data_IF_440329918055
#
_entry.id   IF_440329918055
#
_cell.length_a   1.000
_cell.length_b   1.000
_cell.length_c   1.000
_cell.angle_alpha   90.00
_cell.angle_beta   90.00
_cell.angle_gamma   90.00
#
_symmetry.space_group_name_H-M   'P 1'
#
loop_
_entity.id
_entity.type
_entity.pdbx_description
1 polymer ?
#
# COMPACT_ATOMS: atom_id res chain seq x y z
N UNK A 1 15.21 -0.14 -2.53
CA UNK A 1 15.24 -2.16 -1.80
C UNK A 1 14.52 -2.22 -0.49
N UNK A 2 13.33 -2.88 -0.74
CA UNK A 2 13.21 -3.38 0.77
C UNK A 2 13.51 -4.79 0.95
N UNK A 3 13.78 -5.07 2.09
CA UNK A 3 13.92 -6.78 2.77
C UNK A 3 13.16 -6.60 3.71
N UNK A 4 12.17 -7.79 3.44
CA UNK A 4 11.71 -8.70 5.24
C UNK A 4 12.28 -9.84 5.23
N UNK A 5 13.09 -10.86 6.21
CA UNK A 5 13.87 -11.74 6.37
C UNK A 5 13.35 -12.33 7.48
N UNK A 6 12.97 -13.27 7.41
CA UNK A 6 12.73 -14.28 8.62
C UNK A 6 11.92 -13.39 10.00
N UNK A 7 10.64 -13.37 9.86
CA UNK A 7 10.03 -11.95 10.46
C UNK A 7 9.13 -12.30 10.95
N UNK A 8 9.22 -12.93 12.41
CA UNK A 8 8.04 -13.10 13.39
C UNK A 8 6.80 -12.39 14.23
N UNK A 9 6.16 -12.03 14.14
CA UNK A 9 5.53 -11.15 14.70
C UNK A 9 4.19 -11.25 15.23
N UNK A 10 3.77 -10.38 16.07
CA UNK A 10 2.60 -11.20 17.33
C UNK A 10 1.71 -9.82 17.56
N UNK A 11 0.52 -10.13 17.86
CA UNK A 11 -0.62 -9.49 18.64
C UNK A 11 -0.91 -9.60 19.88
N UNK A 12 -0.07 -9.53 21.64
CA UNK A 12 -0.24 -9.93 23.05
C UNK A 12 0.17 -11.64 22.51
N UNK A 13 -0.42 -12.11 23.03
CA UNK A 13 -0.54 -13.95 22.61
C UNK A 13 -0.35 -14.74 21.28
N UNK A 14 -1.12 -14.12 20.65
CA UNK A 14 -1.60 -13.93 19.15
C UNK A 14 0.01 -14.44 18.16
N UNK A 15 0.59 -15.10 17.48
CA UNK A 15 1.70 -15.00 16.22
C UNK A 15 0.45 -15.10 15.35
N UNK A 16 0.90 -13.69 14.63
CA UNK A 16 0.32 -13.04 13.54
C UNK A 16 1.26 -13.40 12.12
N UNK A 17 2.71 -13.63 12.17
CA UNK A 17 3.70 -13.99 11.49
C UNK A 17 4.74 -15.02 11.83
N UNK A 18 4.81 -15.78 11.25
CA UNK A 18 5.87 -17.35 11.40
C UNK A 18 6.77 -17.48 10.36
N UNK A 19 7.95 -16.39 10.39
CA UNK A 19 9.40 -15.84 9.33
C UNK A 19 8.92 -16.01 8.40
N UNK A 20 8.45 -15.03 7.91
CA UNK A 20 8.33 -14.74 6.24
C UNK A 20 9.40 -13.94 5.81
N UNK A 21 9.60 -14.20 4.29
CA UNK A 21 10.73 -13.24 4.19
C UNK A 21 10.42 -13.15 2.69
N UNK A 22 10.63 -12.10 1.98
CA UNK A 22 10.37 -11.39 0.80
C UNK A 22 11.36 -9.95 0.49
N UNK A 23 11.15 -9.37 -0.79
CA UNK A 23 12.01 -8.18 -0.98
C UNK A 23 10.36 -7.38 -2.18
N UNK A 24 11.02 -6.31 -2.20
CA UNK A 24 10.80 -5.23 -2.82
C UNK A 24 11.91 -4.50 -3.89
N UNK A 25 12.05 -4.75 -4.71
CA UNK A 25 13.42 -3.53 -5.47
C UNK A 25 12.31 -2.42 -5.77
N UNK A 26 13.24 -1.61 -6.37
CA UNK A 26 12.85 -0.16 -6.64
C UNK A 26 12.46 0.19 -7.77
N UNK A 27 11.34 0.70 -7.90
CA UNK A 27 10.46 0.83 -9.61
C UNK A 27 9.83 -0.32 -9.51
N UNK A 28 9.64 -1.28 -8.47
CA UNK A 28 8.89 -2.53 -9.22
C UNK A 28 7.56 -2.57 -8.36
N UNK A 29 6.27 -2.75 -8.92
CA UNK A 29 5.21 -2.82 -8.28
C UNK A 29 5.01 -4.57 -7.47
N UNK A 30 5.28 -4.89 -6.30
CA UNK A 30 5.12 -6.23 -5.64
C UNK A 30 3.42 -6.46 -5.13
N UNK A 31 3.11 -7.49 -5.48
CA UNK A 31 1.81 -7.72 -4.81
C UNK A 31 1.82 -8.99 -3.43
N UNK A 32 1.49 -9.00 -2.31
CA UNK A 32 1.16 -9.64 -1.22
C UNK A 32 0.16 -10.11 -1.18
N UNK A 33 -0.19 -11.54 -1.62
CA UNK A 33 -1.44 -12.07 -1.63
C UNK A 33 -2.11 -13.10 -0.47
N UNK A 34 -3.28 -12.91 -0.19
CA UNK A 34 -3.77 -13.94 0.81
C UNK A 34 -5.08 -13.90 1.00
N UNK A 35 -5.60 -14.66 1.88
CA UNK A 35 -7.00 -14.41 2.37
C UNK A 35 -6.87 -13.84 3.35
N UNK A 36 -8.17 -13.06 4.06
CA UNK A 36 -8.30 -12.42 5.40
C UNK A 36 -7.49 -13.13 6.34
N UNK A 37 -7.08 -12.38 7.24
CA UNK A 37 -6.78 -12.94 8.72
C UNK A 37 -5.21 -13.85 7.82
N UNK A 38 -4.84 -13.74 7.25
CA UNK A 38 -3.08 -14.60 6.39
C UNK A 38 -2.12 -13.25 7.45
N UNK A 39 -2.11 -12.24 7.48
CA UNK A 39 -0.56 -11.48 7.99
C UNK A 39 -0.76 -10.54 7.04
N UNK A 40 -1.33 -9.73 6.23
CA UNK A 40 -1.17 -9.18 5.07
C UNK A 40 -1.07 -7.98 5.70
N UNK A 41 -1.82 -6.96 5.91
CA UNK A 41 -1.90 -5.99 6.99
C UNK A 41 -0.80 -5.77 8.31
N UNK A 42 -1.02 -6.77 8.82
CA UNK A 42 0.29 -7.35 9.70
C UNK A 42 1.87 -6.94 9.27
N UNK A 43 1.79 -6.89 7.70
CA UNK A 43 2.94 -7.22 7.83
C UNK A 43 3.66 -5.58 7.11
N UNK A 44 2.81 -4.72 6.78
CA UNK A 44 2.14 -3.51 6.48
C UNK A 44 2.78 -2.80 7.31
N UNK A 45 2.14 -3.09 8.56
CA UNK A 45 2.18 -2.37 10.02
C UNK A 45 3.71 -3.10 10.78
N UNK A 46 4.34 -3.76 10.63
CA UNK A 46 5.10 -3.82 10.70
C UNK A 46 6.40 -3.43 10.15
N UNK A 47 6.26 -3.09 8.70
CA UNK A 47 6.97 -2.19 7.77
C UNK A 47 6.98 -0.34 8.52
N UNK A 48 6.03 -0.73 9.14
CA UNK A 48 5.87 0.73 9.24
C UNK A 48 6.08 1.35 10.55
N UNK A 49 6.42 0.31 11.22
CA UNK A 49 6.87 0.26 12.73
C UNK A 49 5.38 0.62 14.08
N UNK A 50 4.43 0.59 13.80
CA UNK A 50 3.36 0.85 14.06
C UNK A 50 3.77 0.12 15.43
N UNK A 51 3.48 1.10 16.49
CA UNK A 51 3.63 1.05 18.09
C UNK A 51 2.41 -0.15 18.69
N UNK A 52 2.51 -0.96 19.58
CA UNK A 52 1.40 -1.21 20.39
C UNK A 52 0.85 -0.44 21.29
N UNK A 53 -0.51 -0.57 21.41
CA UNK A 53 -1.10 -1.96 21.71
C UNK A 53 -1.98 -1.89 20.06
N UNK A 54 -2.06 -0.84 19.20
CA UNK A 54 -2.72 -0.62 18.22
C UNK A 54 -2.10 -1.78 16.76
N UNK A 55 -0.83 -1.36 17.34
CA UNK A 55 0.71 -2.03 16.27
C UNK A 55 1.12 -3.10 17.02
N UNK A 56 1.58 -4.30 15.77
CA UNK A 56 1.80 -5.22 15.95
C UNK A 56 3.75 -5.49 16.77
N UNK A 57 3.83 -6.45 17.31
CA UNK A 57 5.30 -6.53 17.76
C UNK A 57 5.91 -7.43 17.22
N UNK A 58 7.50 -6.92 16.66
CA UNK A 58 8.56 -8.21 15.85
C UNK A 58 9.27 -8.39 17.15
N UNK A 59 9.01 -10.16 16.90
CA UNK A 59 9.98 -10.74 18.17
C UNK A 59 11.27 -11.73 17.71
N UNK A 60 11.14 -11.80 16.40
CA UNK A 60 12.51 -12.07 15.73
C UNK A 60 12.43 -11.55 13.94
N UNK A 61 13.35 -11.95 13.63
CA UNK A 61 13.91 -11.34 11.91
C UNK A 61 13.96 -9.90 11.79
N UNK A 62 14.42 -9.34 10.63
CA UNK A 62 14.95 -8.04 9.53
C UNK A 62 13.76 -7.46 8.98
N UNK A 63 13.70 -6.05 9.18
CA UNK A 63 12.90 -5.73 7.91
C UNK A 63 14.02 -4.06 7.55
N UNK A 64 14.88 -4.31 6.62
CA UNK A 64 15.62 -3.87 5.86
C UNK A 64 15.18 -2.46 5.40
N UNK A 65 15.50 -1.42 5.16
CA UNK A 65 14.94 -0.19 3.63
C UNK A 65 16.41 0.29 3.38
N UNK A 66 16.98 -0.05 2.12
CA UNK A 66 18.40 -0.09 1.88
C UNK A 66 19.33 -0.38 2.76
N UNK A 67 20.24 0.27 3.38
CA UNK A 67 21.20 0.06 4.20
C UNK A 67 20.79 0.02 5.84
N UNK A 68 19.39 0.71 5.80
CA UNK A 68 18.91 0.86 7.43
C UNK A 68 18.26 -0.27 7.85
N UNK A 69 18.01 -0.40 8.97
CA UNK A 69 17.42 -1.48 9.76
C UNK A 69 16.30 -0.38 10.29
N UNK A 70 14.67 -0.99 9.58
CA UNK A 70 13.85 0.07 10.28
C UNK A 70 13.35 -0.25 11.83
N UNK A 71 13.77 -1.84 12.30
CA UNK A 71 13.41 -2.41 13.47
C UNK A 71 13.75 -1.16 14.51
N UNK A 72 14.32 -0.34 14.71
CA UNK A 72 15.05 0.37 15.41
C UNK A 72 14.42 2.13 15.10
N UNK A 73 14.04 2.27 13.92
CA UNK A 73 13.58 3.74 13.32
C UNK A 73 12.45 3.82 14.12
N UNK A 74 11.62 5.26 14.67
CA UNK A 74 10.26 5.26 15.12
C UNK A 74 9.27 5.40 13.68
N UNK A 75 8.45 5.44 13.66
CA UNK A 75 7.46 5.01 12.79
C UNK A 75 6.75 6.72 12.08
N UNK A 76 7.35 7.85 12.81
CA UNK A 76 7.00 9.15 12.06
C UNK A 76 8.56 9.41 11.37
N UNK A 77 9.92 8.44 11.22
CA UNK A 77 10.72 9.14 10.70
C UNK A 77 10.82 7.59 9.35
N UNK A 78 10.14 6.43 9.67
CA UNK A 78 10.06 5.90 8.42
C UNK A 78 9.07 6.80 7.24
N UNK A 79 8.19 7.66 7.50
CA UNK A 79 7.70 8.07 6.15
C UNK A 79 8.85 9.46 6.05
N UNK A 80 8.51 10.07 6.90
CA UNK A 80 9.55 11.82 6.80
C UNK A 80 11.20 11.27 6.40
N UNK A 81 12.01 10.50 6.88
CA UNK A 81 13.15 10.25 6.36
C UNK A 81 13.71 9.26 4.79
N UNK A 82 12.95 8.26 5.20
CA UNK A 82 12.83 6.87 4.73
C UNK A 82 11.87 7.07 3.27
N UNK A 83 10.87 7.97 3.60
CA UNK A 83 10.37 7.63 2.36
C UNK A 83 8.94 6.93 1.70
N UNK A 84 8.52 6.36 3.21
CA UNK A 84 7.70 4.86 2.67
C UNK A 84 6.52 5.74 3.42
N UNK A 85 5.59 5.66 2.69
CA UNK A 85 4.25 6.00 2.95
C UNK A 85 3.04 4.76 3.35
N UNK A 86 2.41 4.46 3.86
CA UNK A 86 1.16 3.20 3.96
C UNK A 86 -0.28 4.30 3.48
N UNK A 87 -1.30 3.39 2.72
CA UNK A 87 -2.66 3.88 2.54
C UNK A 87 -3.04 3.12 3.22
N UNK A 88 -3.49 2.99 4.37
CA UNK A 88 -4.20 1.32 5.04
C UNK A 88 -5.66 1.12 4.80
N UNK A 89 -6.14 0.09 4.96
CA UNK A 89 -7.59 -0.43 4.77
C UNK A 89 -8.61 0.94 5.53
N UNK A 90 -10.08 1.04 4.78
CA UNK A 90 -10.79 1.96 5.59
C UNK A 90 -10.76 3.24 4.81
N UNK A 91 -10.02 3.85 4.14
CA UNK A 91 -9.40 5.45 3.46
C UNK A 91 -9.25 5.75 4.47
N UNK A 92 -9.47 6.74 5.94
CA UNK A 92 -8.66 7.43 6.77
C UNK A 92 -8.33 8.72 6.15
N UNK A 93 -9.63 9.32 5.21
CA UNK A 93 -9.74 10.98 5.11
C UNK A 93 -10.14 11.93 6.10
N UNK A 94 -9.95 12.68 6.11
CA UNK A 94 -10.57 13.87 7.07
C UNK A 94 -11.97 14.36 6.40
N UNK A 95 -12.82 13.77 7.12
CA UNK A 95 -14.39 14.35 6.05
C UNK A 95 -14.69 15.35 6.48
N UNK A 96 -14.05 16.49 7.35
CA UNK A 96 -14.87 17.81 8.08
C UNK A 96 -14.24 18.38 6.92
N UNK A 97 -13.11 17.81 5.97
CA UNK A 97 -12.23 18.72 4.95
C UNK A 97 -12.99 18.55 3.65
N UNK A 98 -12.43 19.45 2.72
CA UNK A 98 -12.30 19.28 1.08
C UNK A 98 -11.95 18.40 0.52
N UNK A 99 -12.19 18.17 -0.78
CA UNK A 99 -10.55 17.35 -1.48
C UNK A 99 -9.45 17.97 -1.44
N UNK A 100 -9.73 19.41 -1.80
CA UNK A 100 -8.66 19.88 -1.46
C UNK A 100 -7.42 20.43 -0.43
N UNK A 101 -8.48 20.63 0.72
CA UNK A 101 -7.86 20.62 1.77
C UNK A 101 -7.35 19.11 2.34
N UNK A 102 -7.80 17.74 2.23
CA UNK A 102 -7.24 16.44 2.30
C UNK A 102 -5.80 16.25 1.80
N UNK A 103 -5.99 16.78 0.18
CA UNK A 103 -4.56 16.76 -0.29
C UNK A 103 -4.00 17.72 -0.21
N UNK A 104 -3.93 18.88 0.48
CA UNK A 104 -3.09 20.02 0.60
C UNK A 104 -2.10 19.42 1.99
N UNK A 105 -3.37 18.73 2.84
CA UNK A 105 -2.40 18.45 4.25
C UNK A 105 -1.28 17.54 4.03
N UNK A 106 -1.47 16.57 3.24
CA UNK A 106 -0.75 15.39 2.98
C UNK A 106 0.74 16.21 2.49
N UNK A 107 0.58 16.79 2.02
CA UNK A 107 1.93 18.02 1.71
C UNK A 107 2.65 18.46 2.88
N UNK A 108 2.27 18.49 4.10
CA UNK A 108 2.44 19.33 5.39
C UNK A 108 4.28 19.07 5.57
N UNK A 109 4.69 18.09 5.40
CA UNK A 109 6.13 17.19 5.39
C UNK A 109 6.92 17.67 4.68
N UNK A 110 6.71 18.62 3.33
CA UNK A 110 7.21 18.69 2.28
C UNK A 110 7.87 20.62 2.04
N UNK A 111 8.90 20.34 1.58
CA UNK A 111 9.47 21.63 1.20
C UNK A 111 9.41 21.64 0.21
N UNK A 112 9.22 21.48 -0.75
CA UNK A 112 9.45 21.78 -2.57
C UNK A 112 8.10 22.35 -3.18
N UNK A 113 8.09 23.20 -3.05
CA UNK A 113 6.62 23.85 -2.85
C UNK A 113 6.55 23.90 -4.64
N UNK A 114 6.91 24.30 -5.56
CA UNK A 114 7.05 24.03 -7.19
C UNK A 114 6.92 22.77 -7.64
N UNK A 115 7.71 21.23 -6.68
CA UNK A 115 6.92 20.24 -7.29
C UNK A 115 5.32 19.57 -6.67
N UNK A 116 5.03 20.10 -5.54
CA UNK A 116 4.11 19.97 -5.18
C UNK A 116 2.49 20.46 -6.11
N UNK A 117 2.65 21.72 -6.46
CA UNK A 117 1.94 22.49 -7.48
C UNK A 117 1.68 21.20 -8.87
N UNK A 118 2.50 20.83 -9.13
CA UNK A 118 2.57 19.64 -10.03
C UNK A 118 2.51 17.94 -10.30
N UNK A 119 2.33 18.22 -8.74
CA UNK A 119 1.63 16.92 -8.20
C UNK A 119 0.32 16.97 -7.82
N UNK A 120 -0.04 18.23 -7.66
CA UNK A 120 -1.34 18.49 -7.83
C UNK A 120 -2.31 18.30 -8.54
N UNK A 121 -1.48 19.24 -9.56
CA UNK A 121 -2.37 18.73 -11.27
C UNK A 121 -2.13 17.26 -11.46
N UNK A 122 -1.25 16.56 -11.28
CA UNK A 122 -0.89 15.31 -11.37
C UNK A 122 -1.71 14.09 -10.70
N UNK A 123 -2.46 15.10 -9.67
CA UNK A 123 -3.31 14.52 -9.17
C UNK A 123 -4.41 14.33 -9.60
N UNK A 124 -5.05 15.27 -9.75
CA UNK A 124 -6.43 15.61 -10.59
C UNK A 124 -6.20 15.03 -11.82
N UNK A 125 -5.18 14.77 -12.93
CA UNK A 125 -5.08 14.01 -14.04
C UNK A 125 -5.30 12.61 -13.49
N UNK A 126 -4.91 12.18 -12.82
CA UNK A 126 -4.87 10.76 -12.52
C UNK A 126 -6.58 10.54 -11.60
N UNK A 127 -7.26 11.22 -11.34
CA UNK A 127 -8.40 11.04 -10.29
C UNK A 127 -9.10 12.56 -10.55
N UNK A 128 -9.83 12.73 -12.25
CA UNK A 128 -10.60 13.75 -12.62
C UNK A 128 -11.72 14.01 -12.17
N UNK A 129 -12.32 12.88 -11.39
CA UNK A 129 -13.78 13.28 -10.35
C UNK A 129 -13.24 13.96 -8.93
N UNK A 130 -12.02 13.69 -8.75
CA UNK A 130 -11.65 14.70 -7.55
C UNK A 130 -11.45 16.27 -8.01
N UNK A 131 -11.34 16.07 -8.92
CA UNK A 131 -10.87 17.82 -9.74
C UNK A 131 -12.25 18.23 -9.86
N UNK A 132 -13.25 17.86 -10.05
CA UNK A 132 -14.69 18.13 -10.51
C UNK A 132 -15.01 18.66 -9.06
N UNK A 133 -14.37 17.78 -8.02
CA UNK A 133 -15.09 18.09 -6.58
C UNK A 133 -14.24 18.88 -5.44
N UNK A 134 -13.23 19.30 -6.25
CA UNK A 134 -11.78 20.13 -5.19
C UNK A 134 -12.65 20.97 -4.21
N UNK A 135 -13.91 21.74 -3.87
CA UNK A 135 -14.00 22.07 -2.88
C UNK A 135 -15.34 21.39 -2.17
N UNK A 136 -15.57 20.42 -2.31
CA UNK A 136 -16.82 19.54 -1.71
C UNK A 136 -16.15 18.68 -0.96
N UNK A 137 -16.80 18.40 0.40
CA UNK A 137 -16.28 18.07 1.57
C UNK A 137 -16.12 16.66 1.71
N UNK A 138 -15.40 15.92 2.03
CA UNK A 138 -14.86 14.77 1.70
C UNK A 138 -16.09 13.78 2.33
N UNK A 139 -16.41 13.59 3.22
CA UNK A 139 -17.17 13.06 3.94
C UNK A 139 -19.10 12.64 2.68
N UNK A 140 -18.93 13.81 2.20
CA UNK A 140 -19.84 13.78 1.25
C UNK A 140 -19.69 13.02 -0.36
N UNK A 141 -18.66 12.55 -0.41
CA UNK A 141 -17.91 11.74 -1.83
C UNK A 141 -18.73 9.89 -1.39
N UNK A 142 -19.19 9.91 -2.37
CA UNK A 142 -19.34 8.39 -2.67
C UNK A 142 -17.78 7.53 -1.89
N UNK A 143 -17.76 6.17 -1.66
CA UNK A 143 -16.75 5.67 -1.22
C UNK A 143 -16.02 5.16 -2.24
N UNK A 144 -15.96 5.55 -3.25
CA UNK A 144 -14.65 5.06 -3.84
C UNK A 144 -14.00 6.18 -4.08
N UNK A 145 -14.78 7.47 -4.84
CA UNK A 145 -14.23 8.71 -4.89
C UNK A 145 -13.51 9.11 -3.14
N UNK A 146 -13.41 8.66 -2.19
CA UNK A 146 -13.29 8.95 -0.60
C UNK A 146 -11.82 7.79 -1.06
N UNK A 147 -12.04 6.55 -1.51
CA UNK A 147 -10.83 6.04 -2.14
C UNK A 147 -9.54 6.37 -2.97
N UNK A 148 -10.45 6.87 -3.64
CA UNK A 148 -9.34 7.78 -4.33
C UNK A 148 -8.70 8.94 -4.07
N UNK A 149 -9.49 10.08 -3.03
CA UNK A 149 -8.66 10.89 -2.14
C UNK A 149 -7.70 9.86 -1.25
N UNK A 150 -7.81 9.27 -0.72
CA UNK A 150 -6.78 8.18 0.02
C UNK A 150 -5.75 8.14 -0.74
N UNK A 151 -6.03 7.60 -1.76
CA UNK A 151 -4.36 7.12 -2.69
C UNK A 151 -3.76 8.53 -3.16
N UNK A 152 -4.70 9.68 -3.72
CA UNK A 152 -4.13 11.11 -4.05
C UNK A 152 -3.76 11.67 -2.88
N UNK A 153 -4.05 11.84 -1.51
CA UNK A 153 -3.19 12.09 -0.27
C UNK A 153 -1.69 11.07 0.12
N UNK A 154 -1.85 9.85 -0.81
CA UNK A 154 -0.54 9.08 -0.45
C UNK A 154 0.73 9.91 -1.68
N UNK A 155 -0.32 10.02 -2.90
CA UNK A 155 0.55 10.83 -3.74
C UNK A 155 1.08 12.41 -3.31
N UNK A 156 0.47 12.88 -2.89
CA UNK A 156 0.68 14.37 -2.65
C UNK A 156 1.93 14.49 -1.88
N UNK A 157 2.17 13.28 -0.81
CA UNK A 157 3.05 13.25 0.18
C UNK A 157 4.54 13.34 -0.59
N UNK A 158 4.37 13.33 -2.24
CA UNK A 158 5.96 12.82 -2.78
C UNK A 158 6.84 11.10 -2.31
N UNK A 159 6.24 10.76 -1.24
CA UNK A 159 6.56 9.30 -1.34
C UNK A 159 7.27 8.53 -2.46
N UNK A 160 8.42 7.51 -2.53
CA UNK A 160 8.36 6.91 -3.64
C UNK A 160 8.50 5.80 -3.48
N UNK A 161 8.24 5.22 -2.00
CA UNK A 161 7.76 3.83 -1.83
C UNK A 161 6.53 4.10 -1.01
N UNK A 162 5.08 3.30 -2.17
CA UNK A 162 3.86 3.25 -1.14
C UNK A 162 3.38 1.72 -1.10
N UNK A 163 2.74 1.51 0.27
CA UNK A 163 2.66 0.40 0.71
C UNK A 163 0.45 0.48 1.05
N UNK A 164 -0.11 -0.52 0.30
CA UNK A 164 -1.33 -0.35 -0.22
C UNK A 164 -1.92 -1.42 0.76
N UNK A 165 -2.53 -1.52 1.61
CA UNK A 165 -3.41 -2.21 2.46
C UNK A 165 -5.05 -2.68 2.05
N UNK A 166 -5.32 -3.52 0.96
CA UNK A 166 -6.75 -3.57 0.14
C UNK A 166 -7.21 -2.46 0.07
N UNK A 167 -6.84 -1.44 -1.24
CA UNK A 167 -7.23 -0.26 -1.56
C UNK A 167 -8.32 -1.07 -2.64
N UNK A 168 -8.44 -2.10 -3.10
CA UNK A 168 -9.90 -2.29 -3.93
C UNK A 168 -11.09 -2.85 -3.12
N UNK A 169 -11.05 -2.70 -1.96
CA UNK A 169 -11.78 -3.18 -1.32
C UNK A 169 -13.62 -2.01 -1.05
N UNK A 170 -14.24 -2.69 -1.50
CA UNK A 170 -15.80 -2.05 -1.30
C UNK A 170 -15.35 -1.47 -2.39
N UNK A 171 -15.16 -1.41 -3.44
CA UNK A 171 -15.12 -0.80 -4.97
C UNK A 171 -16.11 -1.71 -5.90
N UNK A 172 -16.49 -0.49 -7.07
CA UNK A 172 -17.16 -1.51 -8.12
C UNK A 172 -16.29 -2.12 -9.30
N UNK A 173 -16.26 -3.13 -9.88
CA UNK A 173 -15.40 -3.44 -10.81
C UNK A 173 -14.66 -2.69 -11.58
N UNK A 174 -15.26 -1.25 -11.83
CA UNK A 174 -14.59 -0.83 -12.69
C UNK A 174 -14.07 0.34 -12.08
N UNK A 175 -14.45 0.78 -10.62
CA UNK A 175 -13.23 1.59 -9.98
C UNK A 175 -12.12 1.03 -9.60
N UNK A 176 -12.31 -0.38 -9.53
CA UNK A 176 -11.25 -1.28 -8.95
C UNK A 176 -9.79 -1.51 -10.25
N UNK A 177 -10.82 -1.56 -11.51
CA UNK A 177 -9.60 -1.64 -12.35
C UNK A 177 -9.11 -0.02 -12.90
N UNK A 178 -10.01 0.67 -12.71
CA UNK A 178 -9.08 2.64 -12.86
C UNK A 178 -8.06 2.30 -11.63
N UNK A 179 -8.34 2.31 -10.46
CA UNK A 179 -7.49 2.09 -9.64
C UNK A 179 -6.30 1.60 -9.64
N UNK A 180 -6.05 0.33 -10.19
CA UNK A 180 -5.05 -0.40 -10.95
C UNK A 180 -4.48 -0.29 -12.29
N UNK A 181 -5.28 0.32 -12.80
CA UNK A 181 -4.47 1.47 -13.81
C UNK A 181 -3.63 2.70 -13.49
N UNK A 182 -4.48 3.51 -12.59
CA UNK A 182 -3.67 4.41 -12.04
C UNK A 182 -2.05 4.08 -11.04
N UNK A 183 -2.24 2.91 -10.22
CA UNK A 183 -1.34 2.54 -9.85
C UNK A 183 0.04 1.89 -10.48
N UNK A 184 -0.10 1.76 -11.68
CA UNK A 184 0.59 1.36 -13.04
C UNK A 184 1.20 2.57 -13.50
N UNK A 185 0.46 2.86 -13.64
CA UNK A 185 1.20 4.42 -14.38
C UNK A 185 2.09 5.48 -13.46
N UNK A 186 1.44 5.01 -12.24
CA UNK A 186 2.71 5.67 -11.10
C UNK A 186 3.68 5.03 -10.91
N UNK A 187 3.71 3.82 -11.27
CA UNK A 187 5.03 2.73 -11.10
C UNK A 187 5.94 3.12 -11.91
N UNK A 188 5.17 2.78 -13.38
CA UNK A 188 6.21 3.60 -14.89
C UNK A 188 6.57 4.79 -14.67
N UNK A 189 6.24 5.70 -13.63
CA UNK A 189 6.94 6.88 -13.33
C UNK A 189 8.10 6.84 -12.61
N UNK A 190 8.15 5.50 -12.02
CA UNK A 190 9.78 5.18 -10.84
C UNK A 190 8.66 5.07 -9.45
N UNK A 191 7.75 5.20 -9.28
CA UNK A 191 7.07 4.90 -7.62
C UNK A 191 7.45 3.21 -7.47
N UNK A 192 8.04 2.87 -6.31
CA UNK A 192 7.61 1.53 -5.95
C UNK A 192 6.79 1.77 -5.15
N UNK A 193 5.58 0.09 -5.31
CA UNK A 193 4.61 -0.04 -4.66
C UNK A 193 4.37 -1.49 -4.24
N UNK A 194 4.28 -1.74 -3.18
CA UNK A 194 3.73 -3.03 -2.23
C UNK A 194 2.42 -2.90 -1.90
N UNK A 195 1.94 -3.83 -2.55
CA UNK A 195 0.07 -3.98 -2.78
C UNK A 195 -0.30 -5.20 -1.54
N UNK A 196 -0.69 -4.89 -0.66
CA UNK A 196 -1.60 -6.11 -0.32
C UNK A 196 -3.44 -6.49 -0.59
N UNK A 197 -3.34 -7.82 -1.64
CA UNK A 197 -4.31 -7.51 -2.15
C UNK A 197 -5.23 -9.03 -1.13
N UNK A 198 -6.56 -8.95 -1.59
CA UNK A 198 -7.23 -10.17 -1.48
C UNK A 198 -7.74 -10.98 -3.08
N UNK A 199 -7.94 -9.96 -3.85
CA UNK A 199 -8.15 -9.88 -5.41
C UNK A 199 -7.01 -10.46 -6.17
N UNK A 200 -6.49 -11.44 -5.91
CA UNK A 200 -5.34 -11.88 -6.66
C UNK A 200 -4.87 -12.08 -7.90
N UNK A 201 -6.84 -12.51 -9.28
CA UNK A 201 -6.96 -11.60 -10.20
C UNK A 201 -6.05 -10.58 -10.99
N UNK A 202 -6.47 -9.37 -10.23
CA UNK A 202 -6.27 -8.32 -10.52
C UNK A 202 -4.94 -7.93 -10.07
N UNK A 203 -4.47 -7.78 -8.91
CA UNK A 203 -3.25 -7.34 -8.52
C UNK A 203 -2.26 -8.24 -9.31
N UNK A 204 -2.29 -9.74 -9.89
CA UNK A 204 -1.40 -10.36 -10.47
C UNK A 204 -1.21 -10.00 -11.84
N UNK A 205 -2.65 -9.00 -12.44
CA UNK A 205 -2.58 -8.40 -13.51
C UNK A 205 -1.45 -7.34 -14.05
N UNK A 206 -1.52 -6.24 -12.49
CA UNK A 206 -0.36 -5.41 -12.82
C UNK A 206 0.58 -5.28 -11.92
N UNK A 207 1.06 -6.88 -11.34
CA UNK A 207 1.99 -6.73 -10.80
C UNK A 207 3.12 -6.96 -11.73
N UNK A 208 4.59 -6.96 -10.76
CA UNK A 208 5.77 -7.69 -11.45
C UNK A 208 5.77 -9.04 -11.07
N UNK A 209 5.80 -9.12 -9.58
CA UNK A 209 5.99 -10.47 -8.38
C UNK A 209 4.65 -9.98 -7.97
N UNK A 210 4.57 -11.73 -7.55
CA UNK A 210 3.66 -11.80 -6.65
C UNK A 210 4.80 -13.02 -4.95
N UNK A 211 3.87 -12.78 -3.96
CA UNK A 211 4.34 -13.39 -2.74
C UNK A 211 2.47 -13.89 -2.38
N UNK A 212 2.43 -15.24 -2.17
CA UNK A 212 1.24 -15.61 -1.70
C UNK A 212 1.67 -16.29 0.21
N UNK A 213 0.89 -15.37 0.57
CA UNK A 213 0.85 -15.71 2.85
C UNK A 213 -0.47 -16.47 2.90
N UNK A 214 -0.16 -17.06 3.51
CA UNK A 214 -1.43 -18.51 4.16
C UNK A 214 -0.73 -18.25 5.31
N UNK A 215 -1.93 -18.13 6.53
CA UNK A 215 -1.59 -18.74 7.95
C UNK A 215 -0.17 -17.76 8.45
N UNK A 216 0.45 -17.14 7.85
CA UNK A 216 1.27 -16.08 8.45
C UNK A 216 2.57 -16.44 7.66
N UNK A 217 2.60 -17.24 6.75
CA UNK A 217 3.78 -17.91 5.92
C UNK A 217 3.29 -17.62 4.16
N UNK A 218 4.69 -17.22 4.02
CA UNK A 218 4.82 -17.03 2.27
C UNK A 218 4.79 -18.88 1.87
N UNK A 219 3.83 -19.28 0.95
CA UNK A 219 4.01 -20.23 0.40
C UNK A 219 4.25 -19.99 -1.20
N UNK A 220 3.89 -19.19 -1.65
CA UNK A 220 4.31 -19.35 -3.29
C UNK A 220 4.72 -17.99 -3.31
N UNK A 221 6.11 -17.69 -4.12
CA UNK A 221 6.69 -16.68 -4.78
C UNK A 221 7.04 -16.91 -6.58
N UNK A 222 6.62 -15.55 -6.70
CA UNK A 222 7.22 -15.54 -8.29
C UNK A 222 7.13 -14.63 -9.47
N UNK A 223 7.28 -14.50 -10.68
CA UNK A 223 6.83 -13.54 -11.53
C UNK A 223 5.11 -13.41 -11.52
N UNK A 224 4.80 -12.48 -11.08
CA UNK A 224 2.92 -12.02 -11.80
C UNK A 224 2.40 -13.04 -12.59
N UNK A 225 2.66 -13.05 -13.80
CA UNK A 225 2.14 -13.69 -15.05
C UNK A 225 2.37 -15.23 -15.08
N UNK A 226 3.33 -16.33 -14.40
CA UNK A 226 3.48 -17.42 -14.09
C UNK A 226 2.68 -17.77 -13.04
N UNK A 227 2.36 -17.15 -12.21
CA UNK A 227 1.73 -17.33 -10.87
C UNK A 227 0.08 -17.08 -10.92
N UNK A 228 -0.15 -15.95 -12.44
CA UNK A 228 -1.46 -15.95 -12.56
C UNK A 228 -2.07 -17.20 -13.19
N UNK A 229 -0.87 -18.15 -14.20
CA UNK A 229 -1.16 -19.29 -14.80
C UNK A 229 -0.89 -20.54 -13.94
N UNK A 230 -1.13 -20.68 -12.79
CA UNK A 230 -0.36 -21.60 -11.58
C UNK A 230 -1.91 -22.45 -11.41
N UNK A 231 -1.78 -23.31 -11.42
CA UNK A 231 -3.28 -24.31 -10.97
C UNK A 231 -3.88 -24.05 -10.25
N UNK A 232 -2.69 -24.10 -8.42
CA UNK A 232 -3.39 -24.14 -7.59
C UNK A 232 -4.02 -22.36 -7.18
N UNK A 233 -3.82 -21.24 -7.68
CA UNK A 233 -3.10 -19.81 -7.61
C UNK A 233 -4.82 -19.89 -8.37
N UNK A 234 -5.81 -20.51 -8.95
CA UNK A 234 -6.52 -20.46 -9.94
C UNK A 234 -7.58 -20.91 -9.13
N UNK A 235 -7.32 -22.71 -8.62
CA UNK A 235 -8.04 -22.91 -7.80
C UNK A 235 -8.65 -22.37 -6.62
N UNK A 236 -7.46 -21.66 -6.32
CA UNK A 236 -7.63 -21.15 -4.33
C UNK A 236 -8.25 -19.68 -5.08
N UNK A 237 -7.67 -18.95 -5.66
CA UNK A 237 -8.15 -17.28 -5.61
C UNK A 237 -8.15 -16.80 -6.72
N UNK A 238 -8.82 -17.33 -8.16
CA UNK A 238 -9.33 -16.88 -9.59
C UNK A 238 -10.19 -17.39 -9.60
N UNK A 239 -10.58 -18.84 -9.27
CA UNK A 239 -11.85 -19.62 -9.85
C UNK A 239 -11.74 -20.30 -11.17
#
# INVERSE_FOLDING_TARGET
MLEVKDLHVRYGNIQALHGISFTVREGEMVALLGANGAGKTTTLCSIMRLPPPEGPVVTKGTVRFRSTNLLHVPPHEVVAKHGIGLVPEGRHIFGNLTVMENLRIATYARKDTGAIAKDMDRVFGLFPRLADRKNQRADTLSGGEQQMLAMGRAFMSGVRWILLDEPSMGLSPLLMQELFRVLKELNETGTTILVVEQNAHLALRYAHRAYVLETGRIVMEGPARELAQDPEIKKAYLG
#
